data_IF_870224402730
#
_entry.id   IF_870224402730
#
_cell.length_a   1.000
_cell.length_b   1.000
_cell.length_c   1.000
_cell.angle_alpha   90.00
_cell.angle_beta   90.00
_cell.angle_gamma   90.00
#
_symmetry.space_group_name_H-M   'P 1'
#
loop_
_entity.id
_entity.type
_entity.pdbx_description
1 polymer ?
#
# COMPACT_ATOMS: atom_id res chain seq x y z
N UNK A 1 13.87 -7.87 -3.84
CA UNK A 1 14.79 -7.91 -2.32
C UNK A 1 13.16 -7.11 -1.51
N UNK A 2 12.95 -7.84 -0.30
CA UNK A 2 11.80 -7.58 0.77
C UNK A 2 11.99 -6.02 1.13
N UNK A 3 11.16 -5.53 0.92
CA UNK A 3 11.11 -4.10 1.59
C UNK A 3 9.97 -4.76 2.75
N UNK A 4 10.41 -4.38 3.89
CA UNK A 4 9.96 -4.79 5.33
C UNK A 4 9.25 -3.09 5.61
N UNK A 5 8.16 -3.19 6.01
CA UNK A 5 7.11 -1.90 6.31
C UNK A 5 7.39 -2.25 7.96
N UNK A 6 7.40 -0.74 8.68
CA UNK A 6 6.67 -0.77 10.06
C UNK A 6 4.89 -1.00 10.28
N UNK A 7 4.84 -1.67 11.28
CA UNK A 7 3.27 -1.37 11.54
C UNK A 7 2.09 -0.58 10.91
N UNK A 8 2.54 1.00 11.64
CA UNK A 8 2.08 2.22 11.31
C UNK A 8 2.00 2.18 9.53
N UNK A 9 3.16 1.92 8.81
CA UNK A 9 3.44 2.06 7.27
C UNK A 9 2.30 1.34 6.91
N UNK A 10 2.12 -0.48 7.31
CA UNK A 10 0.94 -1.11 6.94
C UNK A 10 -0.09 -0.69 6.83
N UNK A 11 -0.34 0.03 7.98
CA UNK A 11 -1.88 0.17 8.29
C UNK A 11 -1.95 1.29 7.39
N UNK A 12 -1.55 2.24 7.16
CA UNK A 12 -1.72 3.71 6.09
C UNK A 12 -1.38 3.00 5.04
N UNK A 13 -0.89 1.85 4.25
CA UNK A 13 -1.37 1.41 3.06
C UNK A 13 -2.23 0.68 2.67
N UNK A 14 -2.41 0.28 3.65
CA UNK A 14 -4.00 -0.75 3.53
C UNK A 14 -5.18 0.10 3.48
N UNK A 15 -5.08 0.79 4.39
CA UNK A 15 -6.42 2.11 4.49
C UNK A 15 -6.38 2.86 3.16
N UNK A 16 -5.19 3.47 2.45
CA UNK A 16 -5.27 3.71 1.31
C UNK A 16 -5.52 2.41 -0.14
N UNK A 17 -5.50 1.71 -0.03
CA UNK A 17 -5.77 0.23 -0.74
C UNK A 17 -7.41 0.52 -0.83
N UNK A 18 -7.93 0.08 0.23
CA UNK A 18 -9.35 0.29 1.21
C UNK A 18 -9.96 0.77 0.74
N UNK A 19 -9.75 2.47 0.72
CA UNK A 19 -10.24 3.57 0.09
C UNK A 19 -10.56 3.22 -1.36
N UNK A 20 -9.20 2.56 -2.10
CA UNK A 20 -9.26 2.80 -3.53
C UNK A 20 -9.92 1.45 -4.28
N UNK A 21 -10.47 0.64 -3.11
CA UNK A 21 -10.77 -0.57 -3.89
C UNK A 21 -10.11 -1.68 -3.78
N UNK A 22 -9.09 -2.22 -3.57
CA UNK A 22 -7.52 -2.60 -3.94
C UNK A 22 -7.76 -3.67 -2.52
N UNK A 23 -8.01 -4.95 -2.88
CA UNK A 23 -7.40 -6.09 -2.43
C UNK A 23 -5.98 -6.20 -1.85
N UNK A 24 -5.86 -6.35 -2.29
CA UNK A 24 -3.56 -6.12 -2.22
C UNK A 24 -2.95 -5.23 -1.60
N UNK A 25 -2.22 -5.08 -1.00
CA UNK A 25 -1.49 -4.12 -0.35
C UNK A 25 -0.61 -3.59 -1.32
N UNK A 26 0.12 -4.51 -2.31
CA UNK A 26 1.16 -4.24 -3.63
C UNK A 26 0.77 -3.99 -4.43
N UNK A 27 -0.91 -3.69 -4.66
CA UNK A 27 -2.09 -3.05 -5.68
C UNK A 27 -1.84 -1.53 -5.51
N UNK A 28 -1.59 -1.80 -4.32
CA UNK A 28 -1.61 0.12 -3.28
C UNK A 28 -0.13 0.30 -3.61
N UNK A 29 0.48 -0.20 -2.97
CA UNK A 29 1.94 0.32 -3.42
C UNK A 29 2.26 0.54 -4.74
N UNK A 30 2.32 0.00 -5.64
CA UNK A 30 2.19 0.03 -7.07
C UNK A 30 1.66 1.57 -7.74
N UNK A 31 0.37 1.46 -7.24
CA UNK A 31 -0.47 2.87 -7.67
C UNK A 31 0.28 3.99 -7.10
N UNK A 32 0.40 4.15 -5.77
CA UNK A 32 1.08 5.03 -5.20
C UNK A 32 2.22 5.50 -6.01
N UNK A 33 3.19 4.65 -6.21
CA UNK A 33 4.44 4.69 -6.98
C UNK A 33 4.00 5.38 -8.56
N UNK A 34 3.15 4.93 -9.11
CA UNK A 34 2.67 5.53 -9.79
C UNK A 34 2.31 6.83 -10.42
N UNK A 35 1.66 6.72 -9.25
CA UNK A 35 0.80 8.57 -9.36
C UNK A 35 2.07 9.34 -8.26
N UNK A 36 3.03 9.06 -7.61
CA UNK A 36 4.07 9.59 -6.97
C UNK A 36 5.34 10.21 -8.04
#
# INVERSE_FOLDING_TARGET
MPICFTNEQYKKIEEYGKKHGMLNLSQAIEKILKEA
#
